data_IF_493643287751
#
_entry.id   IF_493643287751
#
_cell.length_a   1.000
_cell.length_b   1.000
_cell.length_c   1.000
_cell.angle_alpha   90.00
_cell.angle_beta   90.00
_cell.angle_gamma   90.00
#
_symmetry.space_group_name_H-M   'P 1'
#
loop_
_entity.id
_entity.type
_entity.pdbx_description
1 polymer ?
#
# COMPACT_ATOMS: atom_id res chain seq x y z
N UNK A 1 -14.36 -11.28 -15.47
CA UNK A 1 -12.38 -10.50 -15.17
C UNK A 1 -12.81 -10.58 -13.53
N UNK A 2 -11.90 -11.15 -12.79
CA UNK A 2 -12.13 -10.80 -11.61
C UNK A 2 -10.98 -9.56 -11.06
N UNK A 3 -11.61 -8.36 -10.47
CA UNK A 3 -10.63 -7.90 -9.40
C UNK A 3 -9.41 -8.13 -8.34
N UNK A 4 -8.15 -8.65 -9.56
CA UNK A 4 -7.63 -8.99 -8.61
C UNK A 4 -6.08 -8.13 -7.58
N UNK A 5 -5.36 -7.86 -7.04
CA UNK A 5 -4.25 -7.17 -6.84
C UNK A 5 -3.06 -7.27 -7.57
N UNK A 6 -2.74 -6.41 -8.37
CA UNK A 6 -1.75 -6.58 -9.21
C UNK A 6 -0.72 -5.38 -8.76
N UNK A 7 0.72 -5.71 -9.00
CA UNK A 7 1.87 -4.23 -8.84
C UNK A 7 2.88 -4.39 -9.56
N UNK A 8 3.06 -3.45 -9.92
CA UNK A 8 4.25 -3.16 -10.77
C UNK A 8 5.11 -2.25 -10.15
N UNK A 9 6.29 -1.63 -11.19
CA UNK A 9 7.45 -1.06 -10.58
C UNK A 9 7.47 0.10 -11.86
N UNK A 10 7.75 0.82 -11.51
CA UNK A 10 8.02 2.32 -12.23
C UNK A 10 9.51 3.01 -11.54
N UNK A 11 10.36 3.01 -11.41
CA UNK A 11 11.25 3.55 -10.87
C UNK A 11 11.36 3.42 -9.63
N UNK A 12 11.13 4.53 -8.58
CA UNK A 12 11.10 4.43 -7.22
C UNK A 12 9.63 4.56 -6.72
N UNK A 13 8.13 4.26 -7.61
CA UNK A 13 6.99 3.92 -7.43
C UNK A 13 6.55 2.75 -7.75
N UNK A 14 6.01 2.38 -6.47
CA UNK A 14 5.26 0.53 -6.68
C UNK A 14 4.06 1.52 -7.03
N UNK A 15 3.31 0.89 -8.10
CA UNK A 15 1.66 0.68 -8.53
C UNK A 15 0.94 -0.48 -8.13
N UNK A 16 -0.03 -0.09 -7.49
CA UNK A 16 -1.05 -0.98 -7.11
C UNK A 16 -2.14 -1.05 -7.86
N UNK A 17 -2.70 -1.97 -8.15
CA UNK A 17 -4.23 -1.88 -8.94
C UNK A 17 -5.12 -3.08 -8.70
N UNK A 18 -6.07 -2.85 -8.79
CA UNK A 18 -7.22 -3.89 -8.02
C UNK A 18 -8.01 -3.52 -6.87
N UNK A 19 -7.82 -4.53 -5.49
CA UNK A 19 -8.63 -4.57 -4.54
C UNK A 19 -7.36 -5.18 -3.62
N UNK A 20 -7.46 -4.14 -2.79
CA UNK A 20 -6.11 -4.19 -1.36
C UNK A 20 -7.00 -4.76 0.04
N UNK A 21 -7.75 -6.40 -0.65
CA UNK A 21 -8.04 -7.04 0.59
C UNK A 21 -8.17 -8.44 0.64
N UNK A 22 -8.47 -8.85 1.78
CA UNK A 22 -7.67 -10.03 2.32
C UNK A 22 -7.92 -11.40 1.57
N UNK A 23 -8.35 -11.44 0.31
CA UNK A 23 -8.74 -12.34 -0.71
C UNK A 23 -7.10 -12.36 -1.52
N UNK A 24 -6.58 -11.25 -1.91
CA UNK A 24 -5.61 -10.57 -2.56
C UNK A 24 -4.18 -10.44 -2.03
N UNK A 25 -4.47 -10.43 -1.37
CA UNK A 25 -2.90 -9.92 -0.51
C UNK A 25 -1.94 -10.75 -0.62
N UNK A 26 -2.06 -11.90 -0.72
CA UNK A 26 -0.75 -13.07 -0.33
C UNK A 26 0.54 -13.20 -1.24
N UNK A 27 -0.03 -12.60 -2.46
CA UNK A 27 1.10 -12.79 -3.65
C UNK A 27 2.05 -11.36 -3.42
N UNK A 28 1.09 -9.87 -2.93
CA UNK A 28 2.26 -8.79 -2.48
C UNK A 28 2.82 -9.21 -1.27
N UNK A 29 2.49 -9.98 -0.25
CA UNK A 29 2.94 -10.01 0.90
C UNK A 29 4.09 -10.86 0.51
N UNK A 30 3.95 -12.01 0.20
CA UNK A 30 4.86 -12.95 -0.37
C UNK A 30 6.18 -12.25 -1.54
N UNK A 31 5.68 -11.30 -1.48
CA UNK A 31 6.90 -10.56 -2.71
C UNK A 31 6.82 -9.14 -2.09
N UNK A 32 6.41 -8.89 -0.66
CA UNK A 32 6.63 -7.53 -0.19
C UNK A 32 8.17 -6.56 0.53
N UNK A 33 9.52 -7.52 0.19
CA UNK A 33 10.60 -7.20 0.07
C UNK A 33 11.25 -7.09 -1.18
N UNK A 34 10.98 -7.39 -2.52
CA UNK A 34 11.22 -7.47 -3.80
C UNK A 34 10.63 -6.14 -4.10
N UNK A 35 9.24 -5.80 -3.90
CA UNK A 35 8.47 -5.12 -4.38
C UNK A 35 8.47 -3.84 -3.51
N UNK A 36 9.14 -3.57 -2.12
CA UNK A 36 9.69 -2.37 -1.80
C UNK A 36 10.68 -2.14 -2.12
N UNK A 37 11.69 -2.84 -2.55
CA UNK A 37 13.24 -2.22 -2.86
C UNK A 37 13.45 -1.22 -3.37
N UNK A 38 14.01 0.12 -2.75
CA UNK A 38 14.14 1.17 -3.43
C UNK A 38 12.75 2.09 -3.50
N UNK A 39 11.66 1.47 -3.20
CA UNK A 39 10.58 2.50 -3.08
C UNK A 39 10.52 3.59 -2.45
N UNK A 40 10.08 4.75 -3.16
CA UNK A 40 9.51 5.95 -2.41
C UNK A 40 8.44 6.34 -2.33
N UNK A 41 7.69 5.92 -3.12
CA UNK A 41 6.28 6.51 -3.54
C UNK A 41 5.32 5.13 -3.75
N UNK A 42 4.25 4.89 -3.08
CA UNK A 42 3.08 4.08 -3.71
C UNK A 42 2.08 4.71 -4.08
N UNK A 43 1.94 4.28 -5.07
CA UNK A 43 1.02 4.60 -6.42
C UNK A 43 -0.79 3.96 -6.34
N UNK A 44 -1.36 4.44 -5.75
CA UNK A 44 -2.93 3.89 -4.82
C UNK A 44 -3.96 4.28 -6.07
N UNK A 45 -4.03 4.70 -7.33
CA UNK A 45 -4.83 5.35 -7.98
C UNK A 45 -5.53 4.52 -8.74
N UNK A 46 -4.83 3.48 -9.17
CA UNK A 46 -5.62 1.65 -9.52
C UNK A 46 -6.11 0.88 -8.62
N UNK A 47 -6.77 1.21 -7.28
CA UNK A 47 -7.10 0.39 -6.29
C UNK A 47 -8.34 0.68 -5.94
N UNK A 48 -9.43 0.35 -6.39
CA UNK A 48 -11.24 0.25 -6.58
C UNK A 48 -11.61 -0.66 -4.98
N UNK A 49 -10.47 -1.09 -4.41
CA UNK A 49 -11.38 -1.05 -2.89
C UNK A 49 -10.00 -1.68 -1.90
N UNK A 50 -10.58 -1.05 -0.53
CA UNK A 50 -9.45 -1.54 0.33
C UNK A 50 -10.13 -1.81 1.55
N UNK A 51 -9.81 -3.18 2.57
CA UNK A 51 -10.53 -3.54 3.78
C UNK A 51 -9.49 -3.17 4.60
N UNK A 52 -9.84 -3.46 6.07
CA UNK A 52 -8.65 -3.63 7.29
C UNK A 52 -7.85 -4.26 6.54
N UNK A 53 -7.23 -5.53 5.96
CA UNK A 53 -6.18 -6.07 6.25
C UNK A 53 -5.36 -5.32 4.89
N UNK A 54 -6.00 -4.94 3.94
CA UNK A 54 -5.52 -3.83 2.62
C UNK A 54 -4.85 -2.51 3.34
N UNK A 55 -5.15 -1.94 4.31
CA UNK A 55 -4.73 -0.94 5.24
C UNK A 55 -3.63 -1.39 6.09
N UNK A 56 -3.39 -2.30 6.93
CA UNK A 56 -2.64 -2.95 7.83
C UNK A 56 -1.23 -3.34 6.57
N UNK A 57 -1.13 -3.87 5.36
CA UNK A 57 -0.21 -3.92 4.37
C UNK A 57 0.34 -2.79 4.00
N UNK A 58 -0.53 -1.75 4.05
CA UNK A 58 0.06 -0.82 3.56
C UNK A 58 0.89 -0.22 4.69
N UNK A 59 0.29 -0.15 6.16
CA UNK A 59 1.34 0.07 6.63
C UNK A 59 2.76 -0.15 6.77
N UNK A 60 2.27 -1.86 6.48
CA UNK A 60 3.60 -2.68 6.46
C UNK A 60 4.83 -2.34 5.81
N UNK A 61 4.16 -1.92 4.11
CA UNK A 61 5.10 -1.23 3.24
C UNK A 61 5.91 -0.20 3.50
N UNK A 62 4.81 0.69 3.91
CA UNK A 62 5.37 2.11 4.96
C UNK A 62 6.98 1.48 5.23
N UNK A 63 6.80 1.07 6.41
CA UNK A 63 7.18 0.46 7.32
C UNK A 63 8.88 -0.24 7.25
N UNK A 64 8.50 -0.86 5.81
CA UNK A 64 9.44 -1.55 5.06
C UNK A 64 10.00 -0.27 4.69
N UNK A 65 10.10 0.64 3.73
CA UNK A 65 10.44 1.75 3.37
C UNK A 65 11.19 2.84 4.09
N UNK A 66 11.12 2.76 5.40
CA UNK A 66 11.99 3.20 6.71
C UNK A 66 13.25 2.09 7.36
N UNK A 67 12.63 1.17 7.64
CA UNK A 67 13.81 0.09 7.25
C UNK A 67 14.97 0.10 6.50
N UNK A 68 14.26 0.70 5.01
CA UNK A 68 15.44 1.13 4.12
C UNK A 68 16.42 2.33 3.92
N UNK A 69 15.21 3.54 4.85
CA UNK A 69 16.22 4.76 5.17
C UNK A 69 15.29 5.67 4.53
N UNK A 70 14.18 5.40 4.19
CA UNK A 70 13.20 5.98 3.36
C UNK A 70 11.52 6.13 3.67
N UNK A 71 11.55 7.66 3.68
CA UNK A 71 9.76 8.12 3.53
C UNK A 71 9.32 8.06 2.66
N UNK A 72 8.47 6.90 2.90
CA UNK A 72 7.83 6.51 1.54
C UNK A 72 6.29 7.19 1.77
N UNK A 73 6.15 8.33 0.56
CA UNK A 73 4.63 9.07 0.61
C UNK A 73 3.74 7.73 -0.69
N UNK A 74 2.45 8.31 -0.04
CA UNK A 74 1.15 7.70 -0.59
C UNK A 74 0.64 8.57 -1.94
N UNK A 75 0.23 8.56 -2.95
CA UNK A 75 -0.57 9.13 -4.04
C UNK A 75 -1.77 7.93 -4.28
N UNK A 76 -2.63 8.86 -4.68
CA UNK A 76 -3.70 8.16 -5.20
C UNK A 76 -5.02 7.76 -3.52
N UNK A 77 -4.63 8.20 -2.08
CA UNK A 77 -5.14 7.85 -1.46
C UNK A 77 -6.75 8.25 -1.36
N UNK A 78 -7.39 7.39 -1.64
CA UNK A 78 -9.15 7.58 -1.49
C UNK A 78 -9.36 7.43 -0.06
N UNK A 79 -10.68 8.15 0.05
CA UNK A 79 -11.52 8.25 0.98
C UNK A 79 -11.45 7.62 1.94
N UNK A 80 -11.87 6.03 1.61
CA UNK A 80 -11.67 4.70 2.44
C UNK A 80 -10.77 4.11 3.22
N UNK A 81 -9.68 4.63 2.10
CA UNK A 81 -7.96 4.54 3.23
C UNK A 81 -8.34 5.80 3.97
N UNK A 82 -8.28 6.36 4.10
CA UNK A 82 -8.59 7.72 5.21
C UNK A 82 -9.52 7.26 6.11
N UNK A 83 -10.45 6.82 5.97
CA UNK A 83 -11.47 6.67 6.92
C UNK A 83 -11.13 5.50 7.93
N UNK A 84 -10.73 4.41 7.44
CA UNK A 84 -9.88 3.24 8.09
C UNK A 84 -9.21 3.49 8.78
N UNK A 85 -7.94 4.48 8.34
CA UNK A 85 -6.77 5.37 9.24
C UNK A 85 -7.29 5.81 10.17
N UNK A 86 -8.38 6.44 10.07
CA UNK A 86 -8.95 7.81 11.22
C UNK A 86 -9.96 6.60 12.19
N UNK A 87 -10.09 5.54 12.21
CA UNK A 87 -10.87 4.87 12.63
C UNK A 87 -9.82 4.18 13.69
N UNK A 88 -9.00 3.69 12.88
CA UNK A 88 -7.50 2.72 13.71
C UNK A 88 -6.72 3.93 14.24
N UNK A 89 -7.12 4.74 14.32
CA UNK A 89 -6.20 5.88 14.79
C UNK A 89 -5.04 5.88 14.42
N UNK A 90 -4.79 5.59 13.03
CA UNK A 90 -2.97 5.36 12.32
C UNK A 90 -2.66 7.01 12.29
N UNK A 91 -1.54 7.57 12.91
CA UNK A 91 -0.79 8.42 12.35
C UNK A 91 -0.05 9.07 11.14
N UNK A 92 -0.26 9.87 10.96
CA UNK A 92 0.78 10.33 9.55
C UNK A 92 1.80 9.45 9.30
N UNK A 93 2.49 9.34 10.50
CA UNK A 93 3.94 8.64 10.32
C UNK A 93 3.84 7.25 10.07
N UNK A 94 2.91 6.30 10.62
CA UNK A 94 2.59 4.87 10.17
C UNK A 94 1.83 5.39 8.56
N UNK A 95 0.70 5.28 8.32
CA UNK A 95 0.46 5.73 6.68
C UNK A 95 0.07 7.49 6.78
N UNK A 96 1.17 7.25 5.83
CA UNK A 96 1.05 9.36 5.17
C UNK A 96 -0.04 8.97 4.46
N UNK A 97 -0.72 10.28 4.84
CA UNK A 97 -1.82 10.34 3.56
C UNK A 97 -2.47 11.98 3.44
#
# INVERSE_FOLDING_TARGET
>A
MMSQLSWSREGETLLLTGELDQDYLNSLWDARHEAMQGVSCIDLGGISRVDTAGVALLVHLVELGKKQGTDVTLLGVSENVSTLAALYNLPQSALPR
#
